data_IF_487080435286
#
_entry.id   IF_487080435286
#
_cell.length_a   1.000
_cell.length_b   1.000
_cell.length_c   1.000
_cell.angle_alpha   90.00
_cell.angle_beta   90.00
_cell.angle_gamma   90.00
#
_symmetry.space_group_name_H-M   'P 1'
#
loop_
_entity.id
_entity.type
_entity.pdbx_description
1 polymer ?
#
# COMPACT_ATOMS: atom_id res chain seq x y z
N UNK A 1 -1.09 -6.44 4.97
CA UNK A 1 -1.00 -5.67 3.43
C UNK A 1 0.48 -5.20 3.34
N UNK A 2 1.26 -4.74 2.42
CA UNK A 2 2.08 -4.39 2.05
C UNK A 2 2.43 -2.91 1.29
N UNK A 3 2.72 -1.72 1.60
CA UNK A 3 2.32 -0.67 1.05
C UNK A 3 4.56 -1.04 0.54
N UNK A 4 4.85 -0.30 -0.34
CA UNK A 4 5.62 0.81 -1.29
C UNK A 4 5.63 2.16 -1.00
N UNK A 5 6.78 2.85 0.03
CA UNK A 5 6.77 4.19 0.36
C UNK A 5 7.88 5.24 -0.54
N UNK A 6 7.34 5.75 -1.64
CA UNK A 6 8.30 5.88 -2.29
C UNK A 6 8.38 7.34 -2.26
N UNK A 7 9.49 8.12 -1.77
CA UNK A 7 9.72 9.75 -1.24
C UNK A 7 11.32 9.94 -0.79
N UNK A 8 11.58 10.96 -1.08
CA UNK A 8 13.19 11.27 -1.06
C UNK A 8 12.87 12.36 0.07
N UNK A 9 12.10 12.40 0.85
CA UNK A 9 12.29 13.72 2.03
C UNK A 9 12.25 12.52 3.39
N UNK A 10 13.14 11.98 3.72
CA UNK A 10 13.70 11.06 4.88
C UNK A 10 12.44 11.54 6.59
N UNK A 11 12.27 12.64 6.31
CA UNK A 11 11.67 12.48 7.53
C UNK A 11 10.20 12.74 7.73
N UNK A 12 9.27 12.98 6.20
CA UNK A 12 8.22 12.53 5.54
C UNK A 12 8.05 11.10 5.34
N UNK A 13 9.35 10.16 4.70
CA UNK A 13 9.05 8.70 4.36
C UNK A 13 9.35 7.86 6.22
N UNK A 14 9.89 8.51 6.67
CA UNK A 14 9.73 8.04 7.98
C UNK A 14 8.36 8.49 8.86
N UNK A 15 7.61 9.57 8.86
CA UNK A 15 6.45 9.60 9.27
C UNK A 15 5.43 8.91 8.58
N UNK A 16 5.29 8.73 7.52
CA UNK A 16 4.11 7.83 6.75
C UNK A 16 4.71 6.69 7.13
N UNK A 17 5.55 5.73 6.86
CA UNK A 17 6.37 4.48 7.74
C UNK A 17 5.67 4.08 8.75
N UNK A 18 5.68 4.89 10.24
CA UNK A 18 5.43 5.01 11.62
C UNK A 18 3.96 4.78 11.51
N UNK A 19 3.24 5.88 10.75
CA UNK A 19 2.03 5.91 10.44
C UNK A 19 1.40 4.79 10.15
N UNK A 20 2.17 4.23 8.89
CA UNK A 20 1.01 3.18 8.41
C UNK A 20 1.82 1.83 9.38
N UNK A 21 2.58 1.52 9.73
CA UNK A 21 2.57 0.69 10.30
C UNK A 21 1.85 0.75 11.81
N UNK A 22 1.42 1.47 12.12
CA UNK A 22 0.80 1.71 13.15
C UNK A 22 -0.67 1.37 12.89
N UNK A 23 -0.88 1.74 11.49
CA UNK A 23 -2.40 0.69 10.80
C UNK A 23 -2.41 -0.62 10.66
N UNK A 24 -1.07 -1.11 11.04
CA UNK A 24 -1.21 -2.63 10.74
C UNK A 24 -0.56 -3.22 9.10
N UNK A 25 -0.26 -1.93 8.27
CA UNK A 25 0.74 -2.00 7.42
C UNK A 25 2.12 -2.25 7.31
N UNK A 26 2.52 -3.60 6.42
CA UNK A 26 3.93 -4.05 6.20
C UNK A 26 4.21 -2.63 5.06
N UNK A 27 5.63 -2.11 5.62
CA UNK A 27 6.39 -0.55 5.08
C UNK A 27 8.04 -1.32 4.48
N UNK A 28 7.69 -0.99 3.27
CA UNK A 28 9.07 -0.50 2.76
C UNK A 28 9.15 0.67 2.03
N UNK A 29 10.39 1.45 2.11
CA UNK A 29 10.62 2.59 1.53
C UNK A 29 11.90 2.50 0.50
N UNK A 30 11.39 3.72 -0.48
CA UNK A 30 12.43 3.98 -1.28
C UNK A 30 13.03 5.22 -1.45
N UNK A 31 13.94 6.20 -1.74
CA UNK A 31 14.51 7.16 -1.57
C UNK A 31 14.94 7.97 -2.84
N UNK A 32 14.43 7.17 -3.91
CA UNK A 32 14.38 7.54 -4.85
C UNK A 32 13.57 6.41 -6.39
N UNK A 33 13.41 6.93 -7.64
CA UNK A 33 12.54 6.34 -8.67
C UNK A 33 13.57 5.50 -9.48
N UNK A 34 14.94 4.73 -8.99
CA UNK A 34 15.20 4.15 -9.45
C UNK A 34 14.98 2.99 -8.24
N UNK A 35 15.86 3.04 -6.95
CA UNK A 35 15.13 1.96 -6.06
C UNK A 35 13.24 1.42 -5.82
N UNK A 36 12.36 2.67 -5.97
CA UNK A 36 11.33 2.43 -6.37
C UNK A 36 10.86 1.22 -7.20
N UNK A 37 11.38 1.45 -8.24
CA UNK A 37 10.94 0.82 -9.71
C UNK A 37 11.93 -0.41 -9.31
N UNK A 38 12.96 -0.80 -8.93
CA UNK A 38 13.83 -2.01 -8.71
C UNK A 38 12.57 -2.67 -7.59
N UNK A 39 12.36 -2.38 -6.47
CA UNK A 39 11.96 -2.78 -5.47
C UNK A 39 10.30 -3.18 -5.85
N UNK A 40 9.59 -2.08 -6.44
CA UNK A 40 8.08 -2.89 -7.20
C UNK A 40 7.77 -3.44 -8.13
N UNK A 41 9.27 -4.00 -8.68
CA UNK A 41 9.35 -4.98 -9.81
C UNK A 41 9.80 -6.60 -8.90
N UNK A 42 10.81 -6.61 -7.68
CA UNK A 42 11.50 -7.41 -7.18
C UNK A 42 10.14 -7.91 -6.64
N UNK A 43 9.59 -7.43 -5.68
CA UNK A 43 8.85 -7.52 -4.26
C UNK A 43 6.82 -7.18 -4.70
N UNK A 44 6.18 -7.88 -4.24
CA UNK A 44 4.99 -8.18 -4.38
C UNK A 44 4.16 -7.08 -3.06
N UNK A 45 3.63 -6.04 -3.86
CA UNK A 45 3.08 -4.95 -3.04
C UNK A 45 1.20 -5.20 -3.29
N UNK A 46 0.94 -4.69 -2.17
CA UNK A 46 -0.76 -4.23 -2.27
C UNK A 46 -1.23 -2.67 -3.07
N UNK A 47 -0.26 -1.84 -2.79
CA UNK A 47 -0.52 -0.50 -3.24
C UNK A 47 0.96 0.04 -2.98
N UNK A 48 1.79 1.25 -3.85
CA UNK A 48 2.36 1.80 -3.90
C UNK A 48 1.76 3.30 -3.97
N UNK A 49 2.52 4.25 -2.78
CA UNK A 49 3.04 5.57 -2.55
C UNK A 49 3.86 6.27 -3.46
N UNK A 50 4.08 7.08 -4.50
CA UNK A 50 4.96 7.22 -5.24
C UNK A 50 4.69 8.92 -5.37
N UNK A 51 5.72 9.92 -4.85
CA UNK A 51 6.60 10.95 -5.15
C UNK A 51 6.70 10.57 -6.47
N UNK A 52 6.27 12.25 -6.91
CA UNK A 52 6.29 12.66 -8.81
C UNK A 52 7.66 13.12 -8.43
N UNK A 53 8.42 13.69 -7.75
CA UNK A 53 9.37 14.55 -7.65
C UNK A 53 11.07 14.08 -6.87
N UNK A 54 10.72 12.62 -7.64
CA UNK A 54 11.93 11.82 -6.65
C UNK A 54 13.08 12.12 -8.25
N UNK A 55 14.39 11.86 -6.98
CA UNK A 55 15.77 11.86 -7.56
C UNK A 55 15.84 10.88 -8.76
N UNK A 56 16.80 10.96 -9.23
CA UNK A 56 17.20 9.88 -10.28
C UNK A 56 16.59 9.37 -11.50
N UNK A 57 15.16 9.24 -11.19
CA UNK A 57 13.81 9.00 -11.77
C UNK A 57 12.60 9.36 -11.44
N UNK A 58 11.93 10.30 -11.99
CA UNK A 58 10.53 10.95 -12.02
C UNK A 58 10.01 9.61 -11.59
N UNK A 59 8.62 10.05 -10.54
CA UNK A 59 7.41 9.33 -10.42
C UNK A 59 7.10 8.74 -11.45
N UNK A 60 6.66 9.93 -12.28
CA UNK A 60 5.67 9.34 -13.92
C UNK A 60 6.09 8.67 -14.79
N UNK A 61 7.65 8.58 -14.74
CA UNK A 61 8.25 7.53 -14.91
C UNK A 61 8.45 5.99 -14.64
N UNK A 62 8.63 6.00 -13.50
CA UNK A 62 7.84 5.11 -12.74
C UNK A 62 7.06 4.20 -12.87
N UNK A 63 6.26 5.18 -12.74
CA UNK A 63 4.71 4.52 -12.99
C UNK A 63 4.17 4.17 -14.43
N UNK A 64 4.60 4.93 -15.30
CA UNK A 64 4.47 4.13 -16.83
C UNK A 64 5.51 2.96 -17.06
N UNK A 65 6.25 3.02 -16.11
CA UNK A 65 6.87 1.53 -16.26
C UNK A 65 6.78 0.51 -15.39
N UNK A 66 6.06 1.12 -14.50
CA UNK A 66 4.92 -0.57 -13.63
C UNK A 66 3.72 -0.50 -14.11
N UNK A 67 2.92 0.48 -14.75
CA UNK A 67 1.68 0.29 -15.59
C UNK A 67 2.03 -0.95 -16.98
N UNK A 68 3.14 -1.15 -17.56
CA UNK A 68 3.78 -2.39 -18.15
C UNK A 68 3.97 -4.00 -17.62
N UNK A 69 4.93 -3.44 -16.34
CA UNK A 69 4.49 -4.76 -15.79
C UNK A 69 4.05 -5.49 -14.71
N UNK A 70 3.08 -5.03 -14.49
CA UNK A 70 2.03 -4.65 -13.06
C UNK A 70 1.31 -4.22 -13.04
N UNK A 71 -0.09 -3.72 -14.37
CA UNK A 71 -1.10 -3.21 -14.43
C UNK A 71 -1.84 -3.01 -13.58
N UNK A 72 -2.50 -3.86 -12.88
CA UNK A 72 -3.16 -3.86 -11.68
C UNK A 72 -3.22 -3.37 -10.16
N UNK A 73 -1.33 -3.17 -9.85
CA UNK A 73 -1.31 -2.82 -8.87
C UNK A 73 -1.27 -1.24 -8.59
N UNK A 74 -2.23 -1.01 -7.51
CA UNK A 74 -2.87 0.48 -7.18
C UNK A 74 -1.70 1.50 -6.80
N UNK A 75 -1.45 2.46 -7.49
CA UNK A 75 -0.70 3.54 -7.51
C UNK A 75 -1.64 4.71 -6.92
N UNK A 76 -0.90 5.12 -5.46
CA UNK A 76 -1.04 6.59 -5.02
C UNK A 76 -0.36 7.46 -5.47
N UNK A 77 -0.30 8.70 -6.55
CA UNK A 77 0.56 9.90 -6.39
C UNK A 77 0.60 10.45 -5.32
N UNK A 78 1.61 11.19 -4.42
CA UNK A 78 2.29 12.35 -3.92
C UNK A 78 2.88 13.34 -4.98
N UNK A 79 2.26 14.28 -4.84
CA UNK A 79 3.13 15.80 -5.14
C UNK A 79 2.45 17.10 -4.56
N UNK A 80 3.43 17.70 -4.74
CA UNK A 80 3.39 19.09 -4.48
C UNK A 80 2.91 20.25 -5.27
N UNK A 81 2.47 19.22 -6.39
CA UNK A 81 1.98 20.56 -7.86
C UNK A 81 0.31 20.21 -7.73
N UNK A 82 -0.62 21.67 -7.45
CA UNK A 82 -1.50 21.51 -7.21
C UNK A 82 -2.58 21.81 -8.65
N UNK A 83 -1.00 21.92 -10.01
CA UNK A 83 -1.64 22.43 -11.37
C UNK A 83 -2.91 21.06 -11.49
N UNK A 84 -3.21 21.42 -12.39
CA UNK A 84 -4.73 20.51 -12.69
C UNK A 84 -3.78 19.40 -13.92
N UNK A 85 -3.07 20.13 -14.83
CA UNK A 85 -2.29 19.64 -15.80
C UNK A 85 -1.55 18.46 -15.04
N UNK A 86 -0.47 18.35 -14.04
CA UNK A 86 0.24 17.56 -13.36
C UNK A 86 -1.23 16.51 -13.01
N UNK A 87 -2.02 16.14 -12.65
CA UNK A 87 -3.00 15.15 -11.66
C UNK A 87 -3.51 14.73 -13.00
N UNK A 88 -3.62 15.40 -14.28
CA UNK A 88 -4.41 15.15 -15.43
C UNK A 88 -3.39 14.18 -15.95
N UNK A 89 -2.32 14.68 -16.24
CA UNK A 89 -0.56 13.57 -16.77
C UNK A 89 -0.77 12.57 -15.47
N UNK A 90 -1.04 12.37 -14.40
CA UNK A 90 -0.64 11.34 -13.77
C UNK A 90 -1.96 10.26 -13.41
N UNK A 91 -2.94 10.73 -13.76
CA UNK A 91 -4.02 9.92 -13.75
C UNK A 91 -4.25 9.33 -15.48
N UNK A 92 -3.65 10.33 -16.56
CA UNK A 92 -3.49 9.64 -18.11
C UNK A 92 -2.54 8.57 -18.19
N UNK A 93 -1.59 8.50 -16.78
CA UNK A 93 -0.66 7.70 -17.10
C UNK A 93 -1.17 6.54 -15.92
N UNK A 94 -2.19 6.37 -15.57
CA UNK A 94 -2.71 5.40 -15.27
C UNK A 94 -2.70 4.99 -13.48
N UNK A 95 -2.61 6.43 -12.95
CA UNK A 95 -2.20 6.22 -11.38
C UNK A 95 -3.74 6.34 -10.96
N UNK A 96 -3.70 5.62 -9.92
CA UNK A 96 -5.41 5.04 -9.52
C UNK A 96 -5.90 6.30 -8.25
N UNK A 97 -5.21 6.71 -8.12
CA UNK A 97 -5.72 8.13 -7.36
C UNK A 97 -3.76 9.18 -7.26
N UNK A 98 -4.25 10.44 -6.55
CA UNK A 98 -3.35 11.46 -6.30
C UNK A 98 -3.77 11.98 -4.61
N UNK A 99 -2.69 12.19 -4.31
CA UNK A 99 -3.26 13.31 -2.63
C UNK A 99 -1.90 14.64 -3.29
N UNK A 100 -2.42 15.63 -2.79
CA UNK A 100 -1.34 16.85 -2.79
C UNK A 100 -0.71 17.35 -1.55
N UNK A 101 0.60 17.35 -1.30
CA UNK A 101 1.41 17.96 -0.37
C UNK A 101 0.79 19.12 0.00
N UNK A 102 0.81 19.81 1.04
CA UNK A 102 0.68 18.98 2.57
C UNK A 102 -0.32 18.52 2.69
N UNK A 103 -0.97 17.18 3.11
CA UNK A 103 -1.86 16.51 3.30
C UNK A 103 -1.87 15.94 4.86
N UNK A 104 -3.68 15.74 5.38
CA UNK A 104 -3.77 15.05 6.33
C UNK A 104 -3.13 13.62 6.44
N UNK A 105 -2.89 13.03 7.63
CA UNK A 105 -2.42 11.48 7.48
C UNK A 105 -4.16 10.95 7.66
N UNK A 106 -4.97 11.26 7.89
CA UNK A 106 -6.01 10.20 8.17
C UNK A 106 -7.04 10.31 6.50
N UNK A 107 -6.62 11.69 5.61
CA UNK A 107 -6.70 11.47 4.26
C UNK A 107 -6.25 10.23 3.62
N UNK A 108 -5.05 10.04 4.12
CA UNK A 108 -4.00 9.54 2.93
C UNK A 108 -4.73 8.08 3.15
N UNK A 109 -4.87 8.08 4.66
CA UNK A 109 -5.09 6.27 5.09
C UNK A 109 -7.01 6.20 4.31
N UNK A 110 -7.62 7.03 4.66
CA UNK A 110 -8.99 6.64 3.64
C UNK A 110 -8.89 6.85 2.26
N UNK A 111 -7.83 7.45 1.26
CA UNK A 111 -7.28 6.94 0.31
C UNK A 111 -6.86 5.07 -0.38
N UNK A 112 -5.82 5.00 0.36
CA UNK A 112 -5.55 3.81 1.01
C UNK A 112 -6.44 2.75 1.35
N UNK A 113 -6.79 3.18 1.62
CA UNK A 113 -8.42 1.75 2.38
C UNK A 113 -9.11 1.94 0.89
N UNK A 114 -9.68 3.04 0.40
CA UNK A 114 -10.60 3.14 -1.02
C UNK A 114 -9.35 2.40 -2.07
N UNK A 115 -8.43 2.63 -2.57
CA UNK A 115 -7.73 1.90 -3.18
C UNK A 115 -7.51 0.15 -3.08
N UNK A 116 -7.21 -0.43 -1.92
CA UNK A 116 -7.01 -1.61 -1.69
C UNK A 116 -8.23 -2.50 -1.78
N UNK A 117 -9.29 -1.84 -1.28
CA UNK A 117 -10.75 -2.08 -1.34
C UNK A 117 -11.16 -2.30 -3.16
N UNK A 118 -10.52 -1.72 -4.42
CA UNK A 118 -11.28 -1.77 -5.13
C UNK A 118 -10.40 -3.08 -6.28
N UNK A 119 -8.87 -3.00 -5.79
CA UNK A 119 -8.48 -4.17 -6.26
C UNK A 119 -8.65 -5.37 -5.52
N UNK A 120 -9.73 -5.77 -4.76
CA UNK A 120 -10.23 -7.17 -4.10
C UNK A 120 -11.20 -7.33 -4.32
N UNK A 121 -11.42 -8.73 -4.85
CA UNK A 121 -12.76 -9.17 -4.80
C UNK A 121 -13.16 -9.46 -3.35
N UNK A 122 -14.74 -9.02 -3.65
CA UNK A 122 -14.85 -9.32 -1.99
C UNK A 122 -14.37 -10.19 -1.14
N UNK A 123 -14.07 -11.55 -1.62
CA UNK A 123 -13.80 -13.26 -1.29
C UNK A 123 -12.50 -13.04 -0.58
N UNK A 124 -11.63 -12.07 -1.33
CA UNK A 124 -10.42 -11.53 -0.86
C UNK A 124 -10.27 -10.09 0.37
N UNK A 125 -11.03 -9.85 0.79
CA UNK A 125 -11.49 -9.20 1.71
C UNK A 125 -11.49 -9.41 3.24
N UNK A 126 -12.19 -10.29 3.10
CA UNK A 126 -12.47 -11.53 3.86
C UNK A 126 -12.07 -12.71 3.43
N UNK A 127 -10.96 -12.84 4.43
CA UNK A 127 -10.20 -14.44 4.88
C UNK A 127 -10.64 -14.85 6.30
N UNK A 128 -11.05 -16.19 5.59
CA UNK A 128 -11.84 -17.41 6.68
C UNK A 128 -11.17 -18.88 6.79
N UNK A 129 -11.18 -19.21 8.20
CA UNK A 129 -10.21 -20.44 8.09
C UNK A 129 -10.73 -20.87 9.25
N UNK A 130 -12.09 -22.10 9.24
CA UNK A 130 -12.56 -22.62 10.13
C UNK A 130 -13.85 -21.36 10.75
N UNK A 131 -13.85 -21.46 12.00
CA UNK A 131 -14.78 -20.25 12.65
C UNK A 131 -13.68 -18.88 12.45
N UNK A 132 -12.46 -19.05 12.45
CA UNK A 132 -12.01 -17.64 12.31
C UNK A 132 -11.86 -16.48 10.88
N UNK A 133 -12.02 -15.72 10.94
CA UNK A 133 -12.77 -14.54 10.37
C UNK A 133 -11.64 -13.09 10.46
N UNK A 134 -10.96 -13.11 9.52
CA UNK A 134 -10.27 -11.76 9.47
C UNK A 134 -10.79 -10.52 7.79
N UNK A 135 -11.38 -9.74 8.77
CA UNK A 135 -11.25 -8.36 7.64
C UNK A 135 -10.25 -7.70 7.41
N UNK A 136 -10.07 -7.33 6.05
CA UNK A 136 -8.62 -7.14 5.53
C UNK A 136 -9.32 -5.62 5.35
N UNK A 137 -10.15 -4.99 5.40
CA UNK A 137 -9.98 -3.34 5.58
C UNK A 137 -10.57 -3.26 6.68
N UNK A 138 -11.15 -3.48 7.54
CA UNK A 138 -11.09 -3.48 8.81
C UNK A 138 -10.40 -3.13 10.08
N UNK A 139 -9.33 -4.30 9.41
CA UNK A 139 -8.65 -4.82 10.74
C UNK A 139 -9.29 -5.38 11.36
N UNK A 140 -9.94 -5.76 11.39
CA UNK A 140 -10.37 -6.81 12.43
C UNK A 140 -10.69 -8.31 11.80
N UNK A 141 -10.54 -8.85 14.16
CA UNK A 141 -10.66 -10.68 13.67
C UNK A 141 -12.12 -10.72 14.45
N UNK A 142 -12.08 -12.14 14.11
CA UNK A 142 -13.43 -12.34 15.14
C UNK A 142 -13.18 -13.45 14.65
N UNK A 143 -13.86 -14.74 16.01
CA UNK A 143 -14.17 -16.11 15.83
C UNK A 143 -15.56 -15.90 16.31
N UNK A 144 -16.24 -17.57 16.46
CA UNK A 144 -17.06 -17.63 16.30
C UNK A 144 -18.03 -16.19 16.65
N UNK A 145 -18.29 -15.46 15.90
CA UNK A 145 -19.06 -13.77 16.06
C UNK A 145 -18.75 -12.96 17.01
N UNK A 146 -17.28 -13.91 17.89
CA UNK A 146 -16.92 -12.72 19.00
C UNK A 146 -15.46 -12.24 18.16
N UNK A 147 -15.21 -11.00 18.63
CA UNK A 147 -14.35 -9.60 18.31
C UNK A 147 -12.97 -10.79 19.06
N UNK A 148 -12.08 -10.39 18.29
CA UNK A 148 -10.47 -10.79 18.74
C UNK A 148 -9.76 -9.39 18.61
N UNK A 149 -9.25 -8.92 19.86
CA UNK A 149 -8.23 -7.83 20.20
C UNK A 149 -6.72 -8.11 19.55
N UNK A 150 -6.01 -7.97 18.32
CA UNK A 150 -4.78 -7.80 18.47
C UNK A 150 -4.18 -6.87 17.96
N UNK A 151 -2.80 -7.11 18.73
CA UNK A 151 -1.87 -6.24 18.44
C UNK A 151 -1.37 -5.91 16.78
N UNK A 152 -0.93 -4.88 16.33
CA UNK A 152 -0.61 -4.48 14.57
C UNK A 152 0.09 -5.76 14.24
N UNK A 153 1.15 -6.26 15.21
CA UNK A 153 2.04 -7.49 14.47
C UNK A 153 1.40 -8.63 14.58
N UNK A 154 0.62 -8.94 15.64
CA UNK A 154 0.03 -10.14 15.72
C UNK A 154 -1.07 -10.63 14.72
N UNK A 155 -1.78 -9.23 14.30
CA UNK A 155 -2.87 -8.85 13.07
C UNK A 155 -2.02 -9.55 11.85
N UNK A 156 -0.72 -8.56 11.53
CA UNK A 156 -0.41 -8.99 10.44
C UNK A 156 0.23 -10.60 10.22
N UNK A 157 0.88 -11.21 11.36
CA UNK A 157 1.31 -12.60 11.22
C UNK A 157 0.07 -13.43 10.64
N UNK A 158 -1.36 -12.90 11.49
CA UNK A 158 -2.40 -13.91 11.43
C UNK A 158 -2.72 -13.80 10.29
N UNK A 159 -2.75 -12.41 9.44
CA UNK A 159 -2.76 -12.45 8.35
C UNK A 159 -2.14 -13.31 7.16
N UNK A 160 -1.05 -13.26 7.38
CA UNK A 160 -0.25 -13.59 6.66
C UNK A 160 -0.39 -15.49 6.99
N UNK A 161 -0.50 -15.66 7.95
CA UNK A 161 -0.57 -17.35 8.07
C UNK A 161 -2.18 -17.71 7.42
N UNK A 162 -3.27 -16.92 7.22
CA UNK A 162 -4.47 -17.03 6.85
C UNK A 162 -4.47 -17.02 4.96
N UNK A 163 -3.71 -16.81 4.55
CA UNK A 163 -2.77 -16.18 2.95
C UNK A 163 -2.65 -17.62 2.77
N UNK A 164 -1.28 -17.84 3.79
CA UNK A 164 -0.46 -19.15 3.21
C UNK A 164 -1.42 -20.56 3.85
N UNK A 165 -2.33 -20.48 4.12
CA UNK A 165 -2.81 -21.51 5.19
C UNK A 165 -2.65 -23.16 4.15
N UNK A 166 -2.29 -23.36 2.98
CA UNK A 166 -1.87 -24.18 2.37
C UNK A 166 -0.57 -24.69 2.04
N UNK A 167 0.32 -23.70 2.53
CA UNK A 167 2.09 -23.51 2.40
C UNK A 167 2.76 -23.94 3.53
N UNK A 168 4.02 -24.66 3.46
CA UNK A 168 4.26 -24.65 4.80
C UNK A 168 4.96 -23.26 4.97
N UNK A 169 5.15 -22.58 5.79
CA UNK A 169 5.83 -21.07 6.09
C UNK A 169 7.57 -21.39 7.43
N UNK A 170 8.19 -21.72 6.74
CA UNK A 170 8.99 -21.74 7.09
C UNK A 170 9.88 -20.42 8.11
N UNK A 171 10.65 -20.60 9.07
CA UNK A 171 11.21 -19.40 9.50
C UNK A 171 12.68 -19.24 8.89
N UNK A 172 12.77 -17.79 7.99
CA UNK A 172 13.84 -17.46 7.08
C UNK A 172 14.92 -17.24 8.28
#
# INVERSE_FOLDING_TARGET
MRILVAEDDAALAQFLRKGLEAESYAVDCAADGEEAGQLAEACDFDLILLDVNLPRRNGFDVLARLRRHKPSLPVLLLTAHAKVEDRVRGLDLGADDYIVKPFAFSELCARIRALLRRGQRPSAAMLKVGSLELNRMEHSVQRDSKPIELSPKEYALLEYLMVNQRRRVTRA
#
